data_IF_189766241724
#
_entry.id   IF_189766241724
#
_cell.length_a   1.000
_cell.length_b   1.000
_cell.length_c   1.000
_cell.angle_alpha   90.00
_cell.angle_beta   90.00
_cell.angle_gamma   90.00
#
_symmetry.space_group_name_H-M   'P 1'
#
loop_
_entity.id
_entity.type
_entity.pdbx_description
1 polymer ?
#
# COMPACT_ATOMS: atom_id res chain seq x y z
N UNK A 1 29.80 -14.32 5.34
CA UNK A 1 28.16 -14.90 5.02
C UNK A 1 26.83 -14.84 6.11
N UNK A 2 28.01 -14.81 7.36
CA UNK A 2 26.71 -14.27 8.27
C UNK A 2 26.63 -12.66 8.12
N UNK A 3 27.17 -11.77 7.94
CA UNK A 3 26.74 -10.47 8.03
C UNK A 3 25.68 -10.15 6.48
N UNK A 4 25.87 -10.78 5.35
CA UNK A 4 25.10 -11.10 3.97
C UNK A 4 23.71 -11.83 4.57
N UNK A 5 23.57 -12.82 5.44
CA UNK A 5 22.27 -13.46 5.43
C UNK A 5 21.32 -12.40 6.77
N UNK A 6 22.28 -11.30 7.41
CA UNK A 6 21.70 -10.59 8.36
C UNK A 6 21.13 -9.35 7.67
N UNK A 7 22.07 -8.85 6.66
CA UNK A 7 21.70 -8.11 5.57
C UNK A 7 20.27 -8.30 4.78
N UNK A 8 19.92 -9.70 4.82
CA UNK A 8 18.58 -9.73 3.64
C UNK A 8 17.19 -10.05 5.51
N UNK A 9 17.82 -10.46 6.34
CA UNK A 9 16.83 -11.22 7.50
C UNK A 9 16.00 -9.91 8.31
N UNK A 10 17.44 -8.79 8.46
CA UNK A 10 16.67 -7.54 9.30
C UNK A 10 15.77 -7.15 8.60
N UNK A 11 15.82 -6.37 7.43
CA UNK A 11 14.54 -5.89 6.51
C UNK A 11 13.40 -6.93 6.80
N UNK A 12 12.87 -8.48 6.71
CA UNK A 12 12.52 -9.25 6.46
C UNK A 12 11.60 -9.32 8.39
N UNK A 13 12.20 -9.16 8.85
CA UNK A 13 11.93 -9.41 10.51
C UNK A 13 11.21 -7.86 10.65
N UNK A 14 12.04 -6.90 10.40
CA UNK A 14 11.48 -5.65 10.97
C UNK A 14 9.80 -5.33 10.13
N UNK A 15 9.30 -5.89 8.58
CA UNK A 15 8.41 -5.88 8.41
C UNK A 15 7.44 -6.96 8.70
N UNK A 16 7.61 -7.98 9.31
CA UNK A 16 6.96 -9.24 9.87
C UNK A 16 6.53 -8.36 11.37
N UNK A 17 7.36 -7.65 11.81
CA UNK A 17 6.88 -6.69 13.15
C UNK A 17 5.98 -5.99 13.27
N UNK A 18 5.59 -5.18 11.78
CA UNK A 18 4.75 -4.72 11.31
C UNK A 18 3.82 -4.89 10.64
N UNK A 19 3.83 -5.98 10.40
CA UNK A 19 2.68 -6.78 9.93
C UNK A 19 1.84 -7.54 11.29
N UNK A 20 2.42 -8.28 11.95
CA UNK A 20 1.92 -8.47 13.54
C UNK A 20 2.11 -7.54 14.37
N UNK A 21 1.88 -6.39 14.38
CA UNK A 21 1.77 -5.24 15.32
C UNK A 21 0.01 -4.82 15.52
N UNK A 22 -0.31 -4.71 16.84
CA UNK A 22 -2.15 -4.26 17.13
C UNK A 22 -1.89 -3.05 16.62
N UNK A 23 -1.70 -2.40 15.99
CA UNK A 23 -1.51 -1.06 15.10
C UNK A 23 -1.25 -1.26 13.53
N UNK A 24 -1.73 -2.45 13.29
CA UNK A 24 -1.28 -2.63 11.44
C UNK A 24 -2.82 -2.87 10.89
N UNK A 25 -3.10 -1.79 10.36
CA UNK A 25 -4.21 -1.40 9.28
C UNK A 25 -3.81 -2.32 7.93
N UNK A 26 -4.50 -2.85 7.28
CA UNK A 26 -5.05 -2.91 5.85
C UNK A 26 -4.06 -2.10 4.61
N UNK A 27 -4.51 -0.73 5.43
CA UNK A 27 -3.94 0.19 4.23
C UNK A 27 -2.43 0.37 4.01
N UNK A 28 -1.55 0.11 5.67
CA UNK A 28 -0.22 -0.39 5.27
C UNK A 28 -0.06 -1.06 4.56
N UNK A 29 -0.48 -2.76 4.99
CA UNK A 29 0.70 -3.54 3.86
C UNK A 29 1.17 -3.30 2.74
N UNK A 30 0.55 -2.99 1.56
CA UNK A 30 1.36 -2.06 0.31
C UNK A 30 2.38 -1.15 0.78
N UNK A 31 2.66 -0.33 1.40
CA UNK A 31 3.82 0.72 1.66
C UNK A 31 4.90 -0.26 2.34
N UNK A 32 4.62 -1.38 3.71
CA UNK A 32 5.50 -1.50 3.82
C UNK A 32 5.88 -3.01 2.68
N UNK A 33 5.04 -3.60 2.18
CA UNK A 33 6.04 -4.49 1.20
C UNK A 33 6.55 -3.45 0.15
N UNK A 34 6.35 -2.61 -0.30
CA UNK A 34 7.16 -1.76 -1.03
C UNK A 34 8.80 -1.92 -0.26
N UNK A 35 8.44 -1.05 0.85
CA UNK A 35 9.36 -0.85 1.49
C UNK A 35 10.76 -2.04 1.87
N UNK A 36 10.01 -2.85 1.96
CA UNK A 36 10.77 -3.77 2.36
C UNK A 36 11.59 -4.33 0.95
N UNK A 37 10.76 -4.89 -0.83
CA UNK A 37 11.40 -4.99 -1.63
C UNK A 37 12.00 -3.71 -1.64
N UNK A 38 12.07 -2.54 -1.85
CA UNK A 38 13.16 -1.63 -1.60
C UNK A 38 14.68 -1.64 -1.03
N UNK A 39 14.72 -2.28 0.53
CA UNK A 39 15.74 -2.72 1.14
C UNK A 39 16.12 -3.39 0.63
N UNK A 40 15.59 -4.89 -0.07
CA UNK A 40 16.13 -6.45 -0.44
C UNK A 40 16.51 -5.86 -2.01
N UNK A 41 16.38 -5.02 -2.35
CA UNK A 41 16.73 -4.74 -3.94
C UNK A 41 18.25 -3.86 -3.82
N UNK A 42 18.27 -3.27 -2.83
CA UNK A 42 19.68 -2.91 -2.61
C UNK A 42 20.96 -3.43 -2.28
N UNK A 43 20.73 -4.87 -1.94
CA UNK A 43 21.50 -5.54 -1.61
C UNK A 43 22.14 -6.60 -2.80
N UNK A 44 23.52 -6.28 -2.98
CA UNK A 44 23.98 -6.90 -3.99
C UNK A 44 24.53 -8.41 -3.47
N UNK A 45 23.97 -9.34 -3.97
CA UNK A 45 25.24 -10.71 -4.06
C UNK A 45 24.75 -11.54 -5.31
N UNK A 46 25.55 -12.69 -5.40
CA UNK A 46 25.00 -13.77 -6.46
C UNK A 46 23.58 -14.52 -6.30
N UNK A 47 22.88 -14.51 -5.47
CA UNK A 47 21.79 -14.59 -5.47
C UNK A 47 20.42 -14.00 -4.86
N UNK A 48 20.77 -12.49 -4.82
CA UNK A 48 20.09 -11.24 -5.12
C UNK A 48 18.56 -11.41 -5.37
N UNK A 49 19.05 -11.89 -6.68
CA UNK A 49 17.62 -11.89 -7.69
C UNK A 49 16.81 -13.25 -7.54
N UNK A 50 17.02 -14.04 -6.59
CA UNK A 50 16.31 -15.26 -6.09
C UNK A 50 15.66 -15.03 -4.96
N UNK A 51 16.42 -13.97 -4.21
CA UNK A 51 15.72 -13.77 -2.74
C UNK A 51 14.50 -12.70 -3.24
N UNK A 52 14.57 -12.04 -3.97
CA UNK A 52 13.57 -10.85 -4.35
C UNK A 52 12.41 -11.36 -5.39
N UNK A 53 12.85 -12.80 -5.82
CA UNK A 53 11.78 -13.22 -6.31
C UNK A 53 10.88 -14.26 -5.82
N UNK A 54 11.47 -14.81 -4.43
CA UNK A 54 10.92 -15.55 -3.62
C UNK A 54 9.92 -14.73 -3.17
N UNK A 55 10.47 -13.75 -2.27
CA UNK A 55 10.11 -12.71 -1.57
C UNK A 55 8.44 -12.25 -2.46
N UNK A 56 8.96 -11.55 -3.60
CA UNK A 56 7.43 -12.03 -4.76
C UNK A 56 6.64 -12.56 -4.64
N UNK A 57 7.02 -13.68 -5.07
CA UNK A 57 5.91 -15.10 -4.98
C UNK A 57 5.15 -14.97 -3.34
N UNK A 58 6.06 -14.95 -2.64
CA UNK A 58 5.08 -14.40 -0.97
C UNK A 58 4.31 -13.53 -0.83
N UNK A 59 4.56 -12.08 -1.70
CA UNK A 59 3.62 -11.45 -1.62
C UNK A 59 2.09 -11.98 -2.69
N UNK A 60 2.55 -12.11 -3.96
CA UNK A 60 1.65 -12.60 -5.33
C UNK A 60 0.62 -13.95 -4.36
N UNK A 61 1.26 -14.45 -3.37
CA UNK A 61 0.31 -15.64 -2.90
C UNK A 61 -0.46 -14.72 -1.48
N UNK A 62 -0.09 -13.92 -0.94
CA UNK A 62 -0.59 -13.65 0.33
C UNK A 62 -1.63 -11.90 -0.23
N UNK A 63 -1.59 -11.94 -1.53
CA UNK A 63 -2.18 -10.54 -2.11
C UNK A 63 -3.71 -10.32 -2.22
N UNK A 64 -4.25 -9.75 -1.50
CA UNK A 64 -5.65 -9.35 -1.75
C UNK A 64 -5.98 -7.88 -2.69
N UNK A 65 -6.66 -7.61 -3.47
CA UNK A 65 -6.85 -6.51 -4.27
C UNK A 65 -7.07 -5.69 -2.63
N UNK A 66 -8.01 -5.92 -2.53
CA UNK A 66 -8.40 -4.91 -0.99
C UNK A 66 -7.52 -3.54 -0.36
N UNK A 67 -6.15 -4.53 -0.06
CA UNK A 67 -5.01 -4.14 0.03
C UNK A 67 -3.74 -2.47 -0.59
N UNK A 68 -4.61 -2.83 -1.83
CA UNK A 68 -4.34 -1.67 -2.49
C UNK A 68 -5.45 -0.26 -2.59
N UNK A 69 -6.61 -1.02 -2.67
CA UNK A 69 -7.72 -0.43 -2.63
C UNK A 69 -7.65 0.54 -0.76
N UNK A 70 -7.51 0.15 -0.01
CA UNK A 70 -7.51 0.38 1.53
C UNK A 70 -5.74 1.34 1.07
N UNK A 71 -4.86 1.26 0.65
CA UNK A 71 -3.73 1.85 0.43
C UNK A 71 -4.21 3.32 -0.06
N UNK A 72 -4.54 3.27 -1.22
CA UNK A 72 -5.56 4.46 -2.07
C UNK A 72 -6.16 5.17 -1.46
N UNK A 73 -7.21 4.37 -0.40
CA UNK A 73 -7.58 5.51 0.21
C UNK A 73 -7.01 5.61 1.97
N UNK A 74 -5.76 5.59 1.95
CA UNK A 74 -5.57 5.93 3.23
C UNK A 74 -4.90 7.59 3.40
N UNK A 75 -5.76 8.61 3.90
CA UNK A 75 -4.83 9.95 3.71
C UNK A 75 -3.08 10.27 3.67
N UNK A 76 -3.09 9.29 4.69
CA UNK A 76 -0.98 9.13 5.16
C UNK A 76 -0.50 8.23 4.15
N UNK A 77 -1.06 8.33 3.14
CA UNK A 77 -0.44 7.65 1.97
C UNK A 77 -0.20 8.56 0.78
N UNK A 78 -1.33 9.54 0.54
CA UNK A 78 -1.56 10.52 -0.74
C UNK A 78 -0.37 10.73 -1.26
N UNK A 79 0.87 11.20 -0.46
CA UNK A 79 1.94 11.79 -1.10
C UNK A 79 2.88 10.81 -1.54
N UNK A 80 2.90 9.70 -0.84
CA UNK A 80 3.59 8.31 -1.14
C UNK A 80 3.49 7.70 -2.28
N UNK A 81 2.31 7.67 -2.90
CA UNK A 81 1.05 7.13 -3.88
C UNK A 81 0.90 8.70 -5.21
N UNK A 82 1.58 9.60 -5.44
CA UNK A 82 2.26 10.36 -6.33
C UNK A 82 2.71 9.93 -7.38
N UNK A 83 3.76 8.46 -6.88
CA UNK A 83 4.04 7.98 -7.90
C UNK A 83 3.06 7.50 -8.84
N UNK A 84 3.34 8.16 -10.44
CA UNK A 84 2.84 7.55 -11.56
C UNK A 84 2.26 6.09 -11.19
N UNK A 85 3.41 5.39 -10.83
CA UNK A 85 3.05 3.61 -11.42
C UNK A 85 2.73 3.06 -10.48
N UNK A 86 2.35 3.97 -9.02
CA UNK A 86 2.29 3.25 -7.73
C UNK A 86 -0.21 3.67 -7.89
N UNK A 87 0.09 5.08 -8.82
CA UNK A 87 -1.26 5.51 -9.08
C UNK A 87 -1.63 4.65 -9.64
N UNK A 88 -1.47 4.61 -11.15
CA UNK A 88 -2.00 3.57 -12.27
C UNK A 88 -2.36 2.38 -11.62
N UNK A 89 -1.22 1.45 -11.14
CA UNK A 89 -2.03 0.05 -10.73
C UNK A 89 -2.77 0.23 -9.69
N UNK A 90 -3.30 1.62 -8.71
CA UNK A 90 -4.32 1.15 -7.48
C UNK A 90 -5.58 1.98 -7.98
N UNK A 91 -6.01 2.42 -9.46
CA UNK A 91 -6.77 2.64 -10.27
C UNK A 91 -7.22 1.48 -10.48
N UNK A 92 -6.52 0.66 -11.15
CA UNK A 92 -6.00 -0.35 -12.07
C UNK A 92 -7.43 -1.21 -11.43
N UNK A 93 -6.26 -1.64 -9.89
CA UNK A 93 -6.91 -2.91 -8.78
C UNK A 93 -8.08 -2.41 -8.51
N UNK A 94 -8.76 -0.50 -7.84
CA UNK A 94 -9.93 -0.44 -7.33
C UNK A 94 -10.74 -0.69 -8.26
N UNK A 95 -10.61 -0.59 -9.63
CA UNK A 95 -11.38 -0.59 -10.41
C UNK A 95 -12.33 -2.20 -10.81
N UNK A 96 -11.16 -3.06 -11.02
CA UNK A 96 -11.26 -4.06 -10.79
C UNK A 96 -11.91 -5.01 -10.03
N UNK A 97 -11.88 -4.69 -8.54
CA UNK A 97 -12.24 -4.98 -7.18
C UNK A 97 -13.16 -4.65 -7.45
N UNK A 98 -13.91 -2.73 -7.61
CA UNK A 98 -15.86 -2.19 -7.24
C UNK A 98 -15.97 -3.11 -8.51
N UNK A 99 -15.64 -3.03 -9.88
CA UNK A 99 -16.70 -3.86 -10.90
C UNK A 99 -16.89 -5.18 -10.15
N UNK A 100 -16.02 -6.12 -10.04
CA UNK A 100 -17.03 -7.26 -9.61
C UNK A 100 -17.30 -7.47 -8.77
N UNK A 101 -17.36 -6.62 -7.36
CA UNK A 101 -18.14 -6.61 -6.14
C UNK A 101 -19.13 -5.78 -6.39
N UNK A 102 -19.53 -4.90 -6.98
CA UNK A 102 -20.65 -3.99 -6.67
C UNK A 102 -21.37 -3.46 -8.49
N UNK A 103 -20.74 -4.02 -9.35
CA UNK A 103 -20.93 -3.91 -11.05
C UNK A 103 -20.51 -2.83 -11.62
N UNK A 104 -20.55 -2.30 -12.57
CA UNK A 104 -20.50 -1.15 -13.35
C UNK A 104 -20.68 -0.08 -12.98
N UNK A 105 -22.17 0.86 -12.97
CA UNK A 105 -22.43 1.86 -12.22
C UNK A 105 -22.16 2.20 -11.13
N UNK A 106 -21.97 0.84 -10.67
CA UNK A 106 -21.77 1.49 -8.85
C UNK A 106 -20.08 2.01 -8.95
N UNK A 107 -19.19 0.94 -9.48
CA UNK A 107 -17.60 1.49 -9.78
C UNK A 107 -17.32 2.52 -9.82
N UNK A 108 -18.24 2.94 -11.32
CA UNK A 108 -17.96 4.07 -11.92
C UNK A 108 -17.91 5.48 -10.95
N UNK A 109 -19.08 5.65 -10.20
CA UNK A 109 -19.59 6.05 -9.00
C UNK A 109 -18.66 6.18 -7.66
N UNK A 110 -17.97 5.13 -7.25
CA UNK A 110 -17.09 4.99 -6.61
C UNK A 110 -15.58 5.56 -6.77
N UNK A 111 -15.16 5.02 -8.35
CA UNK A 111 -13.67 5.69 -8.47
C UNK A 111 -13.83 6.88 -8.60
N UNK A 112 -14.76 7.35 -8.76
CA UNK A 112 -15.35 8.91 -9.43
C UNK A 112 -14.54 9.60 -7.72
N UNK A 113 -15.62 9.10 -7.05
CA UNK A 113 -15.21 9.96 -5.84
C UNK A 113 -14.00 9.63 -5.04
N UNK A 114 -13.16 8.56 -5.74
CA UNK A 114 -11.86 8.16 -5.02
C UNK A 114 -10.96 9.58 -5.99
N UNK A 115 -11.28 9.60 -6.67
CA UNK A 115 -10.18 10.40 -7.97
C UNK A 115 -10.33 11.95 -7.10
N UNK A 116 -11.60 11.98 -6.82
CA UNK A 116 -12.03 13.47 -5.88
C UNK A 116 -11.20 14.01 -4.69
N UNK A 117 -11.22 12.54 -3.57
CA UNK A 117 -10.58 12.21 -2.87
C UNK A 117 -8.83 12.74 -2.50
N UNK A 118 -8.42 11.73 -3.89
CA UNK A 118 -6.89 11.83 -3.98
C UNK A 118 -6.08 13.39 -4.93
N UNK A 119 -7.01 13.77 -4.94
CA UNK A 119 -7.43 15.56 -5.91
C UNK A 119 -7.67 16.56 -4.99
N UNK A 120 -7.72 15.74 -3.87
CA UNK A 120 -8.18 17.21 -2.42
C UNK A 120 -9.36 18.24 -2.75
N UNK A 121 -9.97 17.34 -3.73
CA UNK A 121 -11.34 18.49 -4.13
C UNK A 121 -12.55 18.61 -3.01
N UNK A 122 -13.29 19.41 -3.40
CA UNK A 122 -14.24 19.30 -2.38
C UNK A 122 -15.30 17.77 -1.81
N UNK A 123 -15.78 17.24 -1.32
CA UNK A 123 -15.61 17.63 0.44
C UNK A 123 -14.11 17.83 0.59
N UNK A 124 -12.92 17.41 0.02
CA UNK A 124 -11.93 17.10 0.92
C UNK A 124 -10.89 18.39 0.89
N UNK A 125 -11.19 19.30 0.50
CA UNK A 125 -10.36 20.70 0.06
C UNK A 125 -10.08 21.14 1.63
N UNK A 126 -10.37 20.98 2.44
CA UNK A 126 -10.30 21.03 3.66
C UNK A 126 -9.08 21.12 4.00
N UNK A 127 -7.77 21.25 4.71
CA UNK A 127 -6.64 21.09 5.25
C UNK A 127 -6.89 20.07 6.41
N UNK A 128 -8.09 21.17 7.46
CA UNK A 128 -7.80 20.19 8.81
C UNK A 128 -8.44 18.93 8.72
N UNK A 129 -9.22 18.51 7.93
CA UNK A 129 -9.99 17.50 7.85
C UNK A 129 -8.26 16.54 7.46
N UNK A 130 -7.54 16.88 6.61
CA UNK A 130 -6.07 16.09 6.72
C UNK A 130 -5.10 16.32 7.30
N UNK A 131 -5.34 16.62 8.09
CA UNK A 131 -4.07 17.52 9.15
C UNK A 131 -4.90 16.75 10.54
N UNK A 132 -6.00 15.94 10.53
CA UNK A 132 -6.80 15.71 11.56
C UNK A 132 -6.54 13.61 11.11
N UNK A 133 -5.86 13.43 10.00
CA UNK A 133 -5.56 12.06 9.77
C UNK A 133 -4.27 11.40 10.47
N UNK A 134 -3.32 12.53 11.04
CA UNK A 134 -2.29 12.36 11.85
C UNK A 134 -2.58 11.54 13.79
N UNK A 135 -3.75 12.00 13.93
CA UNK A 135 -4.68 11.63 14.98
C UNK A 135 -5.26 10.89 15.16
N UNK A 136 -5.97 10.64 14.50
CA UNK A 136 -7.36 9.62 14.25
C UNK A 136 -6.84 8.47 13.88
N UNK A 137 -7.50 7.26 13.58
CA UNK A 137 -6.98 6.22 13.20
C UNK A 137 -7.67 5.87 12.31
N UNK A 138 -7.22 5.55 11.14
CA UNK A 138 -7.49 5.41 9.02
C UNK A 138 -9.04 4.66 9.28
N UNK A 139 -9.58 4.14 9.94
CA UNK A 139 -10.86 3.48 10.50
C UNK A 139 -11.65 4.95 10.95
N UNK A 140 -11.47 5.74 11.93
CA UNK A 140 -12.07 6.82 12.56
C UNK A 140 -12.16 7.97 11.64
N UNK A 141 -11.07 8.06 10.96
CA UNK A 141 -10.94 9.74 9.31
C UNK A 141 -11.50 9.23 8.57
N UNK A 142 -12.18 8.41 8.38
CA UNK A 142 -13.23 7.67 7.03
C UNK A 142 -14.67 7.32 7.61
#
# INVERSE_FOLDING_TARGET
MANLITKFLEPMVAALKLFESDSSTISTVYSHFKKLMNKVSKISCNFSDNVQQLIQKQWEYSYHPVMMVAYMLDPRFLEESEDADIEAVGYTEFTEFTNKRFGQEESIKLFAELVTFRQKNSPYDNETIWLSSSVLSSSVWW
#
